data_IF_682391522855
#
_entry.id   IF_682391522855
#
_cell.length_a   1.000
_cell.length_b   1.000
_cell.length_c   1.000
_cell.angle_alpha   90.00
_cell.angle_beta   90.00
_cell.angle_gamma   90.00
#
_symmetry.space_group_name_H-M   'P 1'
#
loop_
_entity.id
_entity.type
_entity.pdbx_description
1 polymer ?
#
# COMPACT_ATOMS: atom_id res chain seq x y z
N UNK A 1 -38.12 3.30 2.59
CA UNK A 1 -36.65 4.05 2.58
C UNK A 1 -36.21 2.44 2.64
N UNK A 2 -34.73 2.30 1.70
CA UNK A 2 -34.15 1.19 1.88
C UNK A 2 -33.96 0.61 3.50
N UNK A 3 -33.89 -0.78 3.47
CA UNK A 3 -33.56 -1.07 4.47
C UNK A 3 -32.20 -1.16 4.84
N UNK A 4 -31.90 -2.00 3.48
CA UNK A 4 -30.01 -2.50 3.65
C UNK A 4 -28.97 -2.01 2.49
N UNK A 5 -27.93 -1.12 2.60
CA UNK A 5 -27.10 -0.60 2.05
C UNK A 5 -25.54 -0.94 2.12
N UNK A 6 -24.99 -1.32 1.24
CA UNK A 6 -23.77 -1.70 0.92
C UNK A 6 -22.44 -0.45 0.46
N UNK A 7 -21.92 0.24 1.14
CA UNK A 7 -21.05 1.22 0.60
C UNK A 7 -19.57 0.86 0.46
N UNK A 8 -18.96 1.10 -0.73
CA UNK A 8 -17.72 0.41 -0.65
C UNK A 8 -16.69 1.82 -1.17
N UNK A 9 -15.30 1.67 -0.03
CA UNK A 9 -14.16 2.23 -0.31
C UNK A 9 -13.09 1.22 -1.13
N UNK A 10 -12.33 0.56 -0.73
CA UNK A 10 -11.12 -0.14 -1.66
C UNK A 10 -10.21 -1.33 -0.63
N UNK A 11 -9.52 -2.33 -1.15
CA UNK A 11 -8.59 -3.39 -0.53
C UNK A 11 -7.54 -2.21 -0.70
N UNK A 12 -6.34 -3.18 -0.72
CA UNK A 12 -5.06 -2.45 -1.23
C UNK A 12 -5.21 -1.63 -2.39
N UNK A 13 -4.48 -0.73 -2.91
CA UNK A 13 -4.28 0.00 -4.14
C UNK A 13 -3.17 0.03 -4.37
N UNK A 14 -2.51 0.56 -6.06
CA UNK A 14 -1.59 0.51 -5.98
C UNK A 14 -0.88 1.84 -5.13
N UNK A 15 -1.44 2.94 -4.95
CA UNK A 15 -1.26 4.27 -3.82
C UNK A 15 -0.74 3.68 -3.00
N UNK A 16 -1.48 3.00 -2.07
CA UNK A 16 -1.64 2.47 -0.70
C UNK A 16 -0.34 1.77 -0.39
N UNK A 17 0.65 0.70 -1.53
CA UNK A 17 1.31 0.30 -1.18
C UNK A 17 2.93 1.15 -1.60
N UNK A 18 2.72 1.64 -2.50
CA UNK A 18 3.61 2.99 -2.83
C UNK A 18 4.26 3.62 -1.60
N UNK A 19 2.92 3.96 -1.07
CA UNK A 19 3.46 5.02 0.36
C UNK A 19 3.73 4.03 1.42
N UNK A 20 3.52 2.97 1.66
CA UNK A 20 4.26 1.56 2.48
C UNK A 20 5.35 1.67 2.11
N UNK A 21 6.02 1.27 1.02
CA UNK A 21 7.06 1.26 0.48
C UNK A 21 7.77 2.18 0.73
N UNK A 22 7.37 3.46 -0.01
CA UNK A 22 8.39 4.89 0.52
C UNK A 22 8.27 4.61 1.79
N UNK A 23 7.87 4.57 3.28
CA UNK A 23 7.63 4.80 4.29
C UNK A 23 8.94 3.83 4.90
N UNK A 24 9.04 2.58 4.57
CA UNK A 24 10.15 1.34 4.96
C UNK A 24 10.87 1.52 4.48
N UNK A 25 11.54 2.33 3.42
CA UNK A 25 12.29 2.63 2.73
C UNK A 25 13.44 3.60 3.36
N UNK A 26 12.71 5.04 4.12
CA UNK A 26 13.13 5.77 4.50
C UNK A 26 13.01 5.46 6.17
N UNK A 27 12.22 4.24 7.13
CA UNK A 27 12.77 3.93 8.44
C UNK A 27 14.35 3.11 8.15
N UNK A 28 14.14 2.09 7.16
CA UNK A 28 15.29 1.52 6.98
C UNK A 28 16.84 2.18 6.38
N UNK A 29 17.02 3.47 6.20
CA UNK A 29 17.60 4.20 6.18
C UNK A 29 18.51 5.29 7.07
N UNK A 30 16.92 5.43 7.66
CA UNK A 30 17.19 6.05 9.55
C UNK A 30 18.07 5.20 10.27
N UNK A 31 17.34 3.83 10.65
CA UNK A 31 17.77 2.81 11.16
C UNK A 31 19.53 2.68 11.07
N UNK A 32 20.20 2.61 9.55
CA UNK A 32 21.44 2.42 9.27
C UNK A 32 22.66 3.76 9.59
N UNK A 33 21.50 4.57 9.52
CA UNK A 33 22.48 5.90 9.65
C UNK A 33 23.18 5.96 11.37
N UNK A 34 22.12 5.42 12.26
CA UNK A 34 21.69 5.02 13.63
C UNK A 34 23.01 4.24 13.83
N UNK A 35 23.12 3.10 13.59
CA UNK A 35 23.90 1.78 12.91
C UNK A 35 25.42 2.15 13.12
N UNK A 36 25.69 3.40 12.10
CA UNK A 36 26.78 3.33 11.82
C UNK A 36 27.82 4.37 12.63
N UNK A 37 26.48 5.49 13.05
CA UNK A 37 27.45 6.63 14.35
C UNK A 37 27.45 5.67 15.79
N UNK A 38 26.72 4.86 16.27
CA UNK A 38 27.22 3.93 16.97
C UNK A 38 28.80 3.07 16.87
N UNK A 39 28.83 2.89 15.76
CA UNK A 39 29.93 2.32 15.42
C UNK A 39 31.36 2.90 15.15
N UNK A 40 30.84 4.71 15.29
CA UNK A 40 32.01 5.58 15.33
C UNK A 40 32.35 6.13 16.98
N UNK A 41 31.45 5.66 17.64
CA UNK A 41 31.11 6.34 19.04
C UNK A 41 32.17 5.29 20.15
N UNK A 42 31.92 4.16 19.29
CA UNK A 42 32.61 2.96 19.87
C UNK A 42 34.33 2.17 19.59
N UNK A 43 35.37 3.31 20.00
CA UNK A 43 36.62 2.26 20.19
C UNK A 43 37.29 2.34 21.20
N UNK A 44 37.02 1.17 22.02
CA UNK A 44 38.31 0.92 22.16
C UNK A 44 38.92 -0.30 21.55
N UNK A 45 40.45 -0.43 22.07
CA UNK A 45 41.57 -1.31 20.87
C UNK A 45 41.25 -2.95 21.85
N UNK A 46 41.66 -3.96 20.71
CA UNK A 46 41.93 -4.94 21.11
C UNK A 46 41.24 -6.45 20.76
N UNK A 47 41.02 -7.32 20.50
CA UNK A 47 42.03 -8.33 19.73
C UNK A 47 41.63 -9.63 18.81
N UNK A 48 42.15 -10.15 18.52
CA UNK A 48 42.12 -11.06 17.31
C UNK A 48 41.05 -12.24 17.49
N UNK A 49 40.51 -13.17 16.50
CA UNK A 49 40.14 -14.44 15.85
C UNK A 49 38.81 -14.57 16.04
N UNK A 50 38.03 -15.82 15.41
CA UNK A 50 37.18 -16.46 14.67
C UNK A 50 35.80 -15.13 14.40
N UNK A 51 34.95 -15.88 13.22
CA UNK A 51 35.07 -17.57 12.67
C UNK A 51 34.36 -17.19 11.42
N UNK A 52 34.60 -17.72 10.33
CA UNK A 52 34.18 -17.45 8.65
C UNK A 52 33.29 -18.74 8.85
N UNK A 53 32.17 -18.35 8.96
CA UNK A 53 30.88 -19.14 8.24
C UNK A 53 29.53 -18.53 8.16
N UNK A 54 29.15 -16.66 8.26
CA UNK A 54 28.59 -15.98 8.02
C UNK A 54 27.99 -15.50 6.85
N UNK A 55 29.24 -15.72 5.64
CA UNK A 55 28.72 -15.14 4.64
C UNK A 55 28.30 -15.51 3.58
N UNK A 56 27.05 -16.37 3.64
CA UNK A 56 26.69 -16.69 2.63
C UNK A 56 24.64 -16.68 2.54
N UNK A 57 24.71 -16.80 4.09
CA UNK A 57 23.48 -15.88 4.28
C UNK A 57 22.88 -14.70 4.31
N UNK A 58 23.99 -13.39 4.30
CA UNK A 58 23.69 -12.53 3.72
C UNK A 58 23.69 -12.05 2.61
N UNK A 59 24.52 -12.89 1.59
CA UNK A 59 24.44 -12.59 0.54
C UNK A 59 22.96 -12.40 -0.18
N UNK A 60 22.20 -13.56 0.10
CA UNK A 60 20.93 -14.18 -0.14
C UNK A 60 19.87 -12.85 0.24
N UNK A 61 20.26 -12.29 1.30
CA UNK A 61 19.35 -11.44 1.90
C UNK A 61 19.52 -10.07 1.30
N UNK A 62 20.52 -9.70 0.90
CA UNK A 62 21.20 -8.24 -0.06
C UNK A 62 20.45 -8.60 -1.56
N UNK A 63 20.51 -9.86 -1.99
CA UNK A 63 20.26 -10.09 -3.06
C UNK A 63 18.64 -9.75 -2.92
N UNK A 64 17.84 -10.29 -2.32
CA UNK A 64 16.42 -10.01 -2.03
C UNK A 64 16.17 -8.90 -2.21
N UNK A 65 16.43 -8.22 -1.15
CA UNK A 65 16.58 -6.93 -0.63
C UNK A 65 16.55 -5.78 -1.50
N UNK A 66 17.69 -5.83 -2.62
CA UNK A 66 18.10 -5.36 -3.58
C UNK A 66 17.12 -5.44 -4.43
N UNK A 67 16.40 -6.76 -5.06
CA UNK A 67 15.63 -7.01 -5.89
C UNK A 67 14.46 -6.20 -5.62
N UNK A 68 13.76 -6.55 -3.87
CA UNK A 68 12.79 -5.64 -3.41
C UNK A 68 12.54 -3.98 -3.82
N UNK A 69 13.97 -3.72 -3.29
CA UNK A 69 14.23 -2.25 -3.72
C UNK A 69 13.84 -1.44 -5.18
N UNK A 70 14.82 -2.36 -5.64
CA UNK A 70 14.07 -2.33 -7.31
C UNK A 70 13.34 -2.42 -7.69
N UNK A 71 12.03 -3.23 -7.21
CA UNK A 71 10.57 -3.78 -7.50
C UNK A 71 9.90 -2.34 -6.71
N UNK A 72 10.30 -1.42 -5.52
CA UNK A 72 9.67 -0.49 -4.70
C UNK A 72 10.22 0.75 -5.36
N UNK A 73 11.36 0.73 -6.59
CA UNK A 73 11.82 2.23 -7.26
C UNK A 73 10.53 2.09 -8.46
N UNK A 74 10.62 1.02 -8.90
CA UNK A 74 9.47 1.08 -10.21
C UNK A 74 7.92 0.90 -9.75
N UNK A 75 7.58 0.84 -8.19
CA UNK A 75 6.95 1.29 -7.61
C UNK A 75 6.16 2.88 -7.74
N UNK A 76 7.01 3.39 -7.83
CA UNK A 76 6.63 4.75 -7.53
C UNK A 76 7.34 5.67 -8.85
N UNK A 77 7.50 5.06 -9.95
CA UNK A 77 8.46 5.90 -10.85
C UNK A 77 7.48 7.25 -11.09
N UNK A 78 8.13 7.93 -11.99
CA UNK A 78 7.86 9.02 -12.59
C UNK A 78 6.57 9.06 -12.83
N UNK A 79 6.44 7.98 -14.15
CA UNK A 79 4.92 7.98 -15.15
C UNK A 79 4.00 7.40 -13.92
N UNK A 80 4.19 6.75 -13.16
CA UNK A 80 2.71 6.45 -11.82
C UNK A 80 2.52 7.63 -10.98
N UNK A 81 3.30 8.78 -10.73
CA UNK A 81 3.22 9.81 -10.08
C UNK A 81 2.37 11.20 -10.84
N UNK A 82 2.37 11.06 -12.39
CA UNK A 82 2.12 11.58 -13.01
C UNK A 82 0.39 11.10 -13.32
N UNK A 83 0.07 9.96 -12.80
CA UNK A 83 -1.17 9.36 -13.23
C UNK A 83 -1.70 10.52 -12.00
N UNK A 84 -3.70 10.62 -12.35
CA UNK A 84 -4.22 11.00 -11.31
C UNK A 84 -4.48 9.86 -10.19
N UNK A 85 -4.94 10.29 -8.97
CA UNK A 85 -5.07 9.26 -7.48
C UNK A 85 -6.07 8.29 -7.74
N UNK A 86 -7.20 9.13 -8.70
CA UNK A 86 -8.06 8.24 -9.01
C UNK A 86 -8.00 7.05 -9.66
N UNK A 87 -7.23 6.88 -10.36
CA UNK A 87 -7.04 6.16 -11.75
C UNK A 87 -6.02 4.82 -10.95
N UNK A 88 -5.62 4.72 -9.64
CA UNK A 88 -5.01 3.49 -8.63
C UNK A 88 -6.14 2.49 -8.87
N UNK A 89 -5.07 1.55 -8.96
CA UNK A 89 -6.01 0.43 -9.28
C UNK A 89 -5.26 -0.20 -7.71
N UNK A 90 -6.59 -1.67 -7.78
CA UNK A 90 -5.71 -2.85 -6.95
C UNK A 90 -4.92 -3.38 -6.92
N UNK A 91 -4.38 -3.71 -5.65
CA UNK A 91 -3.07 -4.81 -6.20
C UNK A 91 -3.87 -6.20 -6.32
N UNK A 92 -2.98 -7.39 -6.69
CA UNK A 92 -3.71 -8.39 -6.73
C UNK A 92 -3.86 -9.01 -4.86
N UNK A 93 -3.14 -8.79 -3.79
CA UNK A 93 -3.40 -8.61 -2.46
C UNK A 93 -4.69 -8.32 -2.34
N UNK A 94 -4.51 -6.93 -2.72
CA UNK A 94 -6.47 -6.08 -2.93
C UNK A 94 -7.87 -6.44 -3.56
N UNK A 95 -7.23 -7.40 -4.82
CA UNK A 95 -8.59 -8.03 -5.12
C UNK A 95 -8.77 -9.20 -4.46
N UNK A 96 -7.85 -9.75 -4.01
CA UNK A 96 -7.75 -10.96 -2.79
C UNK A 96 -8.60 -10.76 -1.99
N UNK A 97 -8.51 -9.08 -0.90
CA UNK A 97 -9.10 -9.26 -0.04
C UNK A 97 -10.76 -8.75 -0.76
N UNK A 98 -10.78 -8.13 -1.56
CA UNK A 98 -12.15 -7.86 -1.54
C UNK A 98 -12.72 -9.08 -2.28
N UNK A 99 -12.24 -10.14 -3.15
CA UNK A 99 -13.44 -11.19 -2.93
C UNK A 99 -13.48 -11.85 -1.68
N UNK A 100 -12.71 -12.18 -0.91
CA UNK A 100 -12.73 -12.75 0.55
C UNK A 100 -14.24 -11.61 1.35
N UNK A 101 -13.77 -10.75 1.22
CA UNK A 101 -14.60 -9.88 1.60
C UNK A 101 -16.22 -9.85 1.47
N UNK A 102 -16.13 -10.40 0.11
CA UNK A 102 -17.15 -10.69 -0.84
C UNK A 102 -18.01 -11.86 -0.09
N UNK A 103 -17.37 -12.53 -0.26
CA UNK A 103 -17.26 -14.31 0.33
C UNK A 103 -17.95 -14.14 1.83
N UNK A 104 -17.75 -13.62 2.67
CA UNK A 104 -17.93 -13.23 4.20
C UNK A 104 -18.70 -12.08 3.95
N UNK A 105 -19.29 -11.46 3.41
CA UNK A 105 -20.65 -10.78 3.32
C UNK A 105 -21.80 -11.54 2.57
N UNK A 106 -21.61 -12.45 1.87
CA UNK A 106 -22.75 -13.38 1.26
C UNK A 106 -23.14 -14.13 2.61
N UNK A 107 -22.44 -14.75 3.69
CA UNK A 107 -22.43 -16.14 4.48
C UNK A 107 -22.58 -15.46 5.67
N UNK A 108 -22.49 -14.43 6.17
CA UNK A 108 -22.80 -13.38 7.27
C UNK A 108 -23.61 -12.53 7.13
N UNK A 109 -24.09 -11.99 6.32
CA UNK A 109 -25.26 -10.41 6.21
C UNK A 109 -26.30 -11.31 5.48
N UNK A 110 -25.97 -11.43 3.90
CA UNK A 110 -27.32 -11.41 3.26
C UNK A 110 -26.17 -11.57 1.86
N UNK A 111 -27.28 -12.32 0.84
CA UNK A 111 -27.06 -12.24 -0.19
C UNK A 111 -27.50 -10.83 -1.46
N UNK A 112 -28.12 -10.42 -1.20
CA UNK A 112 -29.00 -9.23 -1.91
C UNK A 112 -29.37 -7.60 -0.73
N UNK A 113 -29.28 -6.35 -1.14
CA UNK A 113 -29.46 -5.51 -0.72
C UNK A 113 -29.93 -4.40 -1.55
N UNK A 114 -30.84 -3.28 -1.06
CA UNK A 114 -31.67 -2.40 -1.66
C UNK A 114 -30.96 -1.75 -2.68
N UNK A 115 -29.86 -1.02 -2.32
CA UNK A 115 -28.76 -0.57 -2.37
C UNK A 115 -27.74 -0.40 -2.40
N UNK A 116 -26.21 -0.35 -3.75
CA UNK A 116 -25.05 -0.46 -3.65
C UNK A 116 -24.55 0.88 -4.66
N UNK A 117 -23.90 1.40 -3.66
CA UNK A 117 -22.77 2.38 -4.00
C UNK A 117 -21.57 2.23 -3.40
N UNK A 118 -20.33 2.85 -4.70
CA UNK A 118 -19.35 3.08 -4.65
C UNK A 118 -18.70 4.06 -5.38
N UNK A 119 -17.27 4.88 -4.85
CA UNK A 119 -16.87 5.57 -5.39
C UNK A 119 -16.53 5.73 -6.69
N UNK A 120 -15.93 6.84 -7.03
CA UNK A 120 -15.84 7.00 -9.09
C UNK A 120 -14.52 6.51 -8.78
N UNK A 121 -13.19 6.09 -8.06
CA UNK A 121 -12.52 5.58 -8.13
C UNK A 121 -12.11 3.92 -8.54
N UNK A 122 -11.26 4.14 -9.47
CA UNK A 122 -11.23 2.37 -10.43
C UNK A 122 -10.54 1.42 -9.26
N UNK A 123 -9.82 1.91 -7.83
CA UNK A 123 -10.24 0.71 -7.12
C UNK A 123 -11.49 0.68 -6.02
N UNK A 124 -11.95 1.55 -5.93
CA UNK A 124 -13.65 1.38 -5.50
C UNK A 124 -14.07 0.33 -6.46
N UNK A 125 -14.49 1.21 -7.85
CA UNK A 125 -15.33 0.27 -8.74
C UNK A 125 -14.88 -1.46 -9.06
N UNK A 126 -13.24 -1.69 -8.73
CA UNK A 126 -12.43 -3.06 -9.24
C UNK A 126 -12.86 -3.80 -7.65
N UNK A 127 -13.06 -3.08 -6.45
CA UNK A 127 -13.78 -3.53 -5.49
C UNK A 127 -14.60 -4.25 -5.30
N UNK A 128 -15.43 -3.53 -5.78
CA UNK A 128 -17.63 -3.43 -5.93
C UNK A 128 -17.63 -4.89 -6.94
N UNK A 129 -16.86 -4.63 -8.03
CA UNK A 129 -17.18 -5.83 -8.75
C UNK A 129 -16.42 -7.08 -8.27
N UNK A 130 -15.48 -7.26 -7.60
CA UNK A 130 -14.88 -8.29 -6.76
C UNK A 130 -15.96 -9.10 -5.77
N UNK A 131 -16.23 -8.20 -5.30
CA UNK A 131 -17.63 -8.39 -3.85
C UNK A 131 -18.19 -9.69 -4.09
N UNK A 132 -18.42 -10.18 -6.02
CA UNK A 132 -19.48 -10.73 -6.56
C UNK A 132 -20.52 -11.42 -5.54
N UNK A 133 -21.39 -9.89 -5.57
CA UNK A 133 -22.98 -9.34 -4.89
C UNK A 133 -23.61 -10.02 -6.27
N UNK A 134 -24.54 -11.34 -5.53
CA UNK A 134 -25.64 -11.42 -6.48
C UNK A 134 -26.37 -10.30 -6.98
N UNK A 135 -27.26 -9.90 -8.12
CA UNK A 135 -27.94 -9.04 -8.85
C UNK A 135 -27.83 -7.47 -8.16
N UNK A 136 -26.37 -7.47 -7.69
CA UNK A 136 -25.82 -6.23 -7.45
C UNK A 136 -25.87 -4.73 -8.41
N UNK A 137 -27.07 -3.83 -8.38
CA UNK A 137 -26.49 -2.55 -9.17
C UNK A 137 -26.06 -1.27 -8.66
N UNK A 138 -24.78 -1.27 -8.77
CA UNK A 138 -23.90 -0.43 -8.48
C UNK A 138 -23.92 1.35 -9.00
N UNK A 139 -24.26 1.76 -8.26
CA UNK A 139 -24.26 3.21 -8.48
C UNK A 139 -23.05 3.95 -7.82
N UNK A 140 -22.66 5.06 -8.90
CA UNK A 140 -21.02 5.58 -8.48
C UNK A 140 -21.07 6.90 -7.97
N UNK A 141 -21.01 7.50 -6.67
CA UNK A 141 -21.29 8.59 -6.08
C UNK A 141 -19.75 9.21 -6.07
N UNK A 142 -20.16 10.52 -6.79
CA UNK A 142 -18.89 11.68 -6.85
C UNK A 142 -18.68 11.63 -4.71
N UNK A 143 -19.78 11.96 -4.11
CA UNK A 143 -19.37 12.11 -2.50
C UNK A 143 -19.20 10.76 -1.88
N UNK A 144 -18.48 9.64 -2.02
CA UNK A 144 -17.80 8.61 -1.19
C UNK A 144 -16.62 8.76 -2.24
N UNK A 145 -16.40 9.24 -2.66
CA UNK A 145 -14.22 9.67 -2.76
C UNK A 145 -13.60 9.97 -1.12
N UNK A 146 -12.62 9.02 -1.97
CA UNK A 146 -11.48 9.34 -0.53
C UNK A 146 -11.16 10.73 -0.49
N UNK A 147 -10.81 11.19 0.93
CA UNK A 147 -9.92 12.78 0.52
C UNK A 147 -9.27 13.18 -0.46
N UNK A 148 -9.79 13.82 -1.26
CA UNK A 148 -8.42 14.29 -2.49
C UNK A 148 -8.02 15.18 -1.50
N UNK A 149 -6.64 15.61 -1.77
CA UNK A 149 -5.31 16.31 -1.55
C UNK A 149 -4.68 17.16 -2.48
N UNK A 150 -5.35 16.95 -3.70
CA UNK A 150 -4.54 17.70 -4.76
C UNK A 150 -3.42 17.22 -5.59
N UNK A 151 -2.30 18.20 -5.60
CA UNK A 151 -1.04 17.78 -5.56
C UNK A 151 -0.05 16.87 -4.37
N UNK A 152 -0.72 17.30 -3.13
CA UNK A 152 -0.13 16.29 -2.23
C UNK A 152 -0.46 14.90 -2.45
N UNK A 153 -1.83 14.30 -3.48
CA UNK A 153 -1.85 13.01 -3.46
C UNK A 153 -1.01 12.21 -3.83
N UNK A 154 -0.41 12.56 -4.69
CA UNK A 154 0.64 11.82 -5.43
C UNK A 154 2.51 12.12 -4.82
N UNK A 155 2.47 12.92 -3.69
CA UNK A 155 3.66 12.97 -3.00
C UNK A 155 3.89 11.73 -1.79
N UNK A 156 5.00 11.65 -1.55
CA UNK A 156 5.32 11.08 -0.31
C UNK A 156 4.88 11.54 1.10
N UNK A 157 5.17 10.42 2.24
CA UNK A 157 4.65 11.63 3.48
C UNK A 157 5.79 12.36 3.81
N UNK A 158 7.09 12.03 3.70
CA UNK A 158 7.99 12.95 3.68
C UNK A 158 7.88 14.33 2.95
N UNK A 159 7.43 13.98 1.58
CA UNK A 159 7.60 15.18 0.59
C UNK A 159 6.06 16.27 0.62
N UNK A 160 5.38 15.91 1.99
CA UNK A 160 4.24 16.52 1.90
C UNK A 160 4.07 17.53 3.18
N UNK A 161 5.44 16.78 4.56
CA UNK A 161 5.41 17.64 5.40
C UNK A 161 6.52 18.95 4.78
N UNK A 162 7.04 18.96 3.75
CA UNK A 162 7.40 20.71 3.00
C UNK A 162 6.42 21.24 2.70
N UNK A 163 4.82 21.44 2.15
CA UNK A 163 4.14 22.12 1.91
C UNK A 163 3.04 22.36 3.20
N UNK A 164 3.13 21.68 4.51
CA UNK A 164 2.77 22.24 5.96
C UNK A 164 3.33 23.35 6.31
N UNK A 165 2.87 24.55 5.93
CA UNK A 165 3.27 25.84 6.72
C UNK A 165 1.90 26.72 6.66
#
# INVERSE_FOLDING_TARGET
MPVDLVLVRHGQSEGNLAQRLCRQQQQQQQQQQQQQQVHQAGVPTTDSSTTATAATATAATAAATAAAAAAAAGVWSSEFRSRHNSLYRLTDKGRRQAAIAGHWIKNNIGLGFDKYYTSEYVRAMETAAMLDLPSARWVTEVYLRERDRGILANKTHAEREVYVY
#
